data_IF_270049226616
#
_entry.id   IF_270049226616
#
_cell.length_a   1.000
_cell.length_b   1.000
_cell.length_c   1.000
_cell.angle_alpha   90.00
_cell.angle_beta   90.00
_cell.angle_gamma   90.00
#
_symmetry.space_group_name_H-M   'P 1'
#
loop_
_entity.id
_entity.type
_entity.pdbx_description
1 polymer ?
#
# COMPACT_ATOMS: atom_id res chain seq x y z
N UNK A 1 -19.12 -58.71 -55.16
CA UNK A 1 -19.27 -56.50 -55.27
C UNK A 1 -19.25 -56.80 -53.88
N UNK A 2 -18.50 -56.29 -53.10
CA UNK A 2 -18.38 -56.15 -51.26
C UNK A 2 -17.74 -54.76 -51.65
N UNK A 3 -18.99 -53.68 -50.58
CA UNK A 3 -19.05 -52.41 -50.49
C UNK A 3 -18.57 -52.39 -48.94
N UNK A 4 -17.15 -51.58 -49.15
CA UNK A 4 -16.32 -51.54 -47.74
C UNK A 4 -17.29 -50.24 -47.20
N UNK A 5 -17.98 -50.21 -45.79
CA UNK A 5 -18.41 -49.20 -45.58
C UNK A 5 -17.15 -48.42 -44.59
N UNK A 6 -16.59 -47.58 -44.95
CA UNK A 6 -15.55 -46.74 -44.41
C UNK A 6 -16.15 -45.76 -42.79
N UNK A 7 -16.33 -46.23 -41.66
CA UNK A 7 -16.92 -45.64 -40.56
C UNK A 7 -15.59 -44.75 -39.91
N UNK A 8 -15.93 -42.98 -40.40
CA UNK A 8 -14.89 -42.04 -39.79
C UNK A 8 -15.05 -41.98 -38.45
N UNK A 9 -14.50 -42.54 -37.29
CA UNK A 9 -14.45 -41.84 -35.96
C UNK A 9 -14.41 -41.05 -36.14
N UNK A 10 -15.23 -39.59 -35.37
CA UNK A 10 -14.65 -38.05 -35.46
C UNK A 10 -14.67 -38.61 -33.75
N UNK A 11 -13.42 -38.31 -33.55
CA UNK A 11 -13.09 -38.40 -32.42
C UNK A 11 -13.03 -36.87 -31.95
N UNK A 12 -14.55 -36.22 -31.11
CA UNK A 12 -14.30 -34.96 -30.44
C UNK A 12 -13.59 -35.20 -29.08
N UNK A 13 -12.41 -34.42 -29.92
CA UNK A 13 -11.43 -33.78 -28.35
C UNK A 13 -12.34 -32.48 -27.91
N UNK A 14 -12.96 -32.91 -26.74
CA UNK A 14 -13.36 -32.06 -25.62
C UNK A 14 -12.31 -31.52 -24.70
N UNK A 15 -11.36 -30.57 -25.21
CA UNK A 15 -10.20 -29.74 -24.31
C UNK A 15 -11.63 -29.36 -23.34
N UNK A 16 -11.26 -29.81 -22.29
CA UNK A 16 -11.67 -29.91 -20.88
C UNK A 16 -11.27 -28.35 -20.48
N UNK A 17 -11.45 -27.03 -20.82
CA UNK A 17 -11.08 -25.99 -20.38
C UNK A 17 -11.42 -26.48 -18.40
N UNK A 18 -10.16 -27.03 -17.77
CA UNK A 18 -9.55 -27.18 -16.58
C UNK A 18 -9.62 -25.54 -16.43
N UNK A 19 -10.88 -24.51 -15.76
CA UNK A 19 -10.48 -23.27 -15.24
C UNK A 19 -9.43 -24.05 -14.23
N UNK A 20 -8.32 -23.66 -14.34
CA UNK A 20 -7.22 -23.64 -13.41
C UNK A 20 -7.90 -22.35 -12.14
N UNK A 21 -8.60 -23.60 -10.64
CA UNK A 21 -8.80 -22.35 -9.62
C UNK A 21 -7.61 -21.95 -9.40
N UNK A 22 -7.91 -20.63 -9.56
CA UNK A 22 -6.83 -19.92 -8.84
C UNK A 22 -6.47 -20.02 -7.44
N UNK A 23 -5.23 -20.11 -7.01
CA UNK A 23 -4.73 -19.95 -5.66
C UNK A 23 -5.31 -19.63 -4.41
N UNK A 24 -6.27 -18.31 -4.67
CA UNK A 24 -6.41 -16.98 -3.94
C UNK A 24 -7.70 -17.83 -3.39
N UNK A 25 -8.82 -18.60 -4.36
CA UNK A 25 -9.93 -18.45 -4.08
C UNK A 25 -10.58 -20.08 -4.71
N UNK A 26 -11.71 -20.59 -4.12
CA UNK A 26 -12.30 -21.82 -4.70
C UNK A 26 -13.19 -21.27 -5.66
N UNK A 27 -13.79 -20.17 -5.66
CA UNK A 27 -14.48 -19.78 -6.82
C UNK A 27 -14.01 -18.77 -7.38
N UNK A 28 -14.60 -18.51 -8.78
CA UNK A 28 -14.08 -17.63 -9.77
C UNK A 28 -13.86 -15.62 -9.54
N UNK A 29 -14.75 -15.51 -8.38
CA UNK A 29 -14.23 -14.32 -7.68
C UNK A 29 -13.71 -14.22 -6.46
N UNK A 30 -12.60 -13.22 -6.46
CA UNK A 30 -11.41 -13.28 -5.30
C UNK A 30 -12.66 -11.88 -4.67
N UNK A 31 -12.22 -11.91 -3.75
CA UNK A 31 -12.79 -10.59 -2.74
C UNK A 31 -11.10 -9.80 -1.98
N UNK A 32 -10.96 -8.92 -2.31
CA UNK A 32 -9.86 -8.16 -2.21
C UNK A 32 -9.91 -7.04 -1.24
N UNK A 33 -9.77 -6.69 0.07
CA UNK A 33 -9.52 -5.81 1.40
C UNK A 33 -8.70 -4.98 0.73
N UNK A 34 -8.85 -3.24 0.95
CA UNK A 34 -8.12 -2.44 1.36
C UNK A 34 -8.21 -1.85 2.06
N UNK A 35 -7.57 -0.71 2.27
CA UNK A 35 -7.64 0.23 3.65
C UNK A 35 -7.91 2.07 2.60
N UNK A 36 -9.28 2.02 2.68
CA UNK A 36 -10.34 3.12 2.16
C UNK A 36 -9.44 4.24 2.71
N UNK A 37 -9.09 4.91 3.78
CA UNK A 37 -8.41 5.59 4.44
C UNK A 37 -7.23 5.99 3.58
N UNK A 38 -6.30 5.29 3.05
CA UNK A 38 -5.01 5.40 2.33
C UNK A 38 -5.56 5.70 0.67
N UNK A 39 -4.66 6.89 0.60
CA UNK A 39 -4.89 7.66 -0.71
C UNK A 39 -3.47 7.07 -1.87
N UNK A 40 -2.39 6.39 -0.78
CA UNK A 40 -1.45 5.64 -1.57
C UNK A 40 -1.90 4.69 -1.97
N UNK A 41 -3.07 3.93 -1.21
CA UNK A 41 -3.49 2.96 -2.14
C UNK A 41 -4.87 2.71 -3.14
N UNK A 42 -5.74 3.65 -2.52
CA UNK A 42 -7.04 4.12 -3.51
C UNK A 42 -7.66 5.37 -3.04
N UNK A 43 -8.06 5.74 -3.74
CA UNK A 43 -9.12 6.99 -3.54
C UNK A 43 -10.23 6.73 -3.98
N UNK A 44 -11.58 6.98 -3.53
CA UNK A 44 -12.65 6.68 -4.51
C UNK A 44 -13.43 8.03 -4.47
N UNK A 45 -13.49 8.23 -5.82
CA UNK A 45 -14.45 9.52 -6.35
C UNK A 45 -15.76 9.63 -5.41
N UNK A 46 -15.90 10.79 -4.51
CA UNK A 46 -17.09 11.10 -3.80
C UNK A 46 -18.17 11.44 -4.84
N UNK A 47 -18.28 11.79 -6.16
CA UNK A 47 -19.36 12.15 -7.19
C UNK A 47 -19.37 11.01 -7.99
N UNK A 48 -18.92 10.10 -8.19
CA UNK A 48 -19.10 8.80 -9.11
C UNK A 48 -19.13 7.28 -7.87
N UNK A 49 -18.49 7.44 -7.00
CA UNK A 49 -18.60 6.43 -6.08
C UNK A 49 -17.16 5.51 -6.86
N UNK A 50 -16.65 5.50 -8.01
CA UNK A 50 -15.04 5.18 -8.48
C UNK A 50 -14.20 5.11 -7.70
N UNK A 51 -13.58 3.71 -7.60
CA UNK A 51 -12.02 3.78 -6.96
C UNK A 51 -11.27 3.53 -7.92
N UNK A 52 -10.05 4.46 -7.28
CA UNK A 52 -8.98 4.81 -8.32
C UNK A 52 -7.77 4.71 -7.54
N UNK A 53 -6.58 4.07 -8.22
CA UNK A 53 -5.15 4.34 -7.72
C UNK A 53 -4.75 2.91 -8.15
N UNK A 54 -3.02 2.32 -7.23
CA UNK A 54 -2.45 1.75 -7.53
C UNK A 54 -2.76 0.38 -6.93
N UNK A 55 -4.27 0.19 -6.07
CA UNK A 55 -4.77 -1.06 -5.65
C UNK A 55 -5.28 -1.65 -6.83
N UNK A 56 -6.76 -0.14 -6.84
CA UNK A 56 -7.93 -0.84 -8.33
C UNK A 56 -6.97 -1.15 -9.42
N UNK A 57 -6.08 -0.94 -9.85
CA UNK A 57 -5.02 -0.88 -10.86
C UNK A 57 -4.64 -2.17 -10.92
N UNK A 58 -3.92 -2.79 -9.39
CA UNK A 58 -3.40 -4.21 -9.37
C UNK A 58 -4.89 -5.13 -9.66
N UNK A 59 -5.80 -4.60 -8.39
CA UNK A 59 -7.13 -5.74 -8.76
C UNK A 59 -7.10 -6.13 -10.61
N UNK A 60 -7.65 -5.08 -11.19
CA UNK A 60 -7.93 -5.29 -12.69
C UNK A 60 -6.55 -5.94 -13.35
N UNK A 61 -5.60 -5.20 -13.52
CA UNK A 61 -4.54 -6.64 -13.68
C UNK A 61 -4.59 -7.93 -13.50
N UNK A 62 -4.66 -8.15 -11.96
CA UNK A 62 -5.20 -9.54 -11.59
C UNK A 62 -5.94 -10.61 -12.38
N UNK A 63 -7.46 -9.78 -12.34
CA UNK A 63 -8.47 -10.07 -13.15
C UNK A 63 -7.83 -10.40 -14.22
N UNK A 64 -7.16 -9.71 -15.50
CA UNK A 64 -6.74 -9.62 -16.33
C UNK A 64 -5.73 -10.99 -16.78
N UNK A 65 -5.06 -11.33 -15.61
CA UNK A 65 -3.71 -12.12 -15.72
C UNK A 65 -4.35 -13.56 -15.57
N UNK A 66 -5.33 -13.43 -14.52
CA UNK A 66 -5.34 -14.93 -13.93
C UNK A 66 -7.14 -15.25 -14.56
N UNK A 67 -8.03 -14.08 -15.31
CA UNK A 67 -8.84 -14.99 -15.79
C UNK A 67 -10.32 -14.92 -14.65
N UNK A 68 -9.67 -14.20 -14.13
CA UNK A 68 -11.04 -13.86 -12.37
C UNK A 68 -11.57 -12.77 -12.06
N UNK A 69 -12.64 -12.73 -11.53
CA UNK A 69 -13.44 -11.04 -10.60
C UNK A 69 -12.96 -11.12 -9.89
N UNK A 70 -12.89 -9.93 -9.55
CA UNK A 70 -12.17 -9.26 -7.99
C UNK A 70 -12.90 -8.07 -7.48
N UNK A 71 -13.65 -8.31 -6.51
CA UNK A 71 -14.38 -7.58 -5.48
C UNK A 71 -13.66 -6.58 -4.88
N UNK A 72 -13.27 -5.33 -4.59
CA UNK A 72 -12.97 -4.35 -3.49
C UNK A 72 -13.84 -4.01 -2.50
N UNK A 73 -13.33 -4.67 -1.46
CA UNK A 73 -14.02 -4.66 0.28
C UNK A 73 -13.20 -3.41 0.31
N UNK A 74 -13.71 -2.14 0.79
CA UNK A 74 -12.83 -0.80 1.33
C UNK A 74 -13.43 -0.98 3.22
N UNK A 75 -12.35 -0.51 3.96
CA UNK A 75 -11.96 -0.86 5.00
C UNK A 75 -11.54 0.59 5.93
N UNK A 76 -11.81 0.58 7.22
CA UNK A 76 -11.56 2.51 7.60
C UNK A 76 -10.45 2.05 7.91
N UNK A 77 -9.61 0.80 8.31
CA UNK A 77 -8.49 0.63 9.37
C UNK A 77 -8.09 -0.15 9.05
N UNK A 78 -6.25 -0.32 8.76
CA UNK A 78 -5.25 -1.42 8.90
C UNK A 78 -5.79 -2.83 9.69
N UNK A 79 -6.34 -2.64 10.81
CA UNK A 79 -6.87 -3.90 11.55
C UNK A 79 -8.11 -4.62 10.90
N UNK A 80 -9.02 -3.96 10.31
CA UNK A 80 -10.34 -4.11 9.31
C UNK A 80 -9.86 -4.93 8.19
N UNK A 81 -8.60 -4.67 7.32
CA UNK A 81 -8.54 -5.24 6.13
C UNK A 81 -7.57 -6.67 6.64
N UNK A 82 -7.21 -7.06 7.87
CA UNK A 82 -6.38 -8.27 8.57
C UNK A 82 -7.34 -9.29 8.46
N UNK A 83 -8.75 -8.55 9.21
CA UNK A 83 -9.48 -9.50 10.31
C UNK A 83 -10.35 -9.78 8.59
N UNK A 84 -10.42 -9.39 7.75
CA UNK A 84 -11.62 -9.08 6.78
C UNK A 84 -10.54 -10.68 6.29
N UNK A 85 -9.50 -10.52 5.71
CA UNK A 85 -8.66 -11.66 5.62
C UNK A 85 -8.42 -12.89 6.26
N UNK A 86 -8.11 -12.71 7.72
CA UNK A 86 -8.42 -13.82 9.06
C UNK A 86 -9.59 -14.15 8.68
N UNK A 87 -10.74 -13.61 8.75
CA UNK A 87 -12.18 -14.74 8.99
C UNK A 87 -12.78 -14.68 7.69
N UNK A 88 -12.03 -15.14 6.49
CA UNK A 88 -12.43 -14.98 5.16
C UNK A 88 -13.42 -14.51 4.40
N UNK A 89 -13.79 -12.90 4.91
CA UNK A 89 -14.33 -12.45 4.15
C UNK A 89 -14.01 -11.56 3.42
N UNK A 90 -12.59 -12.29 2.71
CA UNK A 90 -11.41 -11.36 2.11
C UNK A 90 -10.41 -12.32 1.72
N UNK A 91 -10.33 -12.95 0.33
CA UNK A 91 -9.12 -13.73 0.10
C UNK A 91 -8.31 -13.30 -0.26
N UNK A 92 -7.75 -11.66 0.07
CA UNK A 92 -6.54 -11.03 -0.58
C UNK A 92 -6.64 -9.65 0.88
N UNK A 93 -5.64 -9.27 0.75
CA UNK A 93 -5.84 -7.82 1.65
C UNK A 93 -4.45 -6.86 1.16
N UNK A 94 -4.43 -5.76 1.31
CA UNK A 94 -3.51 -5.13 0.65
C UNK A 94 -3.51 -3.84 1.88
N UNK A 95 -1.96 -4.13 2.67
CA UNK A 95 -1.98 -2.94 4.24
C UNK A 95 -0.55 -2.69 3.91
N UNK A 96 -0.03 -2.02 5.03
CA UNK A 96 1.58 -1.87 5.47
C UNK A 96 1.92 -2.99 6.08
N UNK A 97 3.04 -3.42 5.36
CA UNK A 97 4.12 -4.44 6.32
C UNK A 97 4.44 -4.15 7.56
N UNK A 98 3.90 -5.27 8.67
CA UNK A 98 4.27 -4.90 9.92
C UNK A 98 4.24 -6.47 10.10
N UNK A 99 5.51 -6.72 11.06
CA UNK A 99 5.97 -8.07 11.54
C UNK A 99 4.85 -8.83 12.85
N UNK A 100 4.89 -7.89 13.69
CA UNK A 100 3.75 -7.79 14.71
C UNK A 100 2.09 -8.26 14.51
N UNK A 101 2.01 -7.74 12.98
CA UNK A 101 0.73 -8.59 12.77
C UNK A 101 0.44 -9.88 11.73
N UNK A 102 2.06 -10.69 11.51
CA UNK A 102 2.15 -11.93 11.35
C UNK A 102 1.49 -12.49 12.11
N UNK A 103 0.89 -14.25 11.61
CA UNK A 103 0.31 -15.15 11.78
C UNK A 103 -1.22 -15.73 11.61
N UNK A 104 -2.36 -14.38 12.03
CA UNK A 104 -3.18 -14.88 11.44
C UNK A 104 -3.61 -14.50 9.89
N UNK A 105 -1.99 -13.96 9.02
CA UNK A 105 -2.07 -13.95 8.35
C UNK A 105 -0.81 -13.74 7.53
N UNK A 106 -0.36 -13.75 6.25
CA UNK A 106 1.00 -13.77 5.68
C UNK A 106 1.03 -12.73 5.02
N UNK A 107 2.53 -12.09 4.66
CA UNK A 107 2.42 -11.09 4.35
C UNK A 107 3.54 -11.22 2.94
N UNK A 108 3.35 -10.94 1.85
CA UNK A 108 3.97 -11.11 0.16
C UNK A 108 5.61 -10.28 0.74
N UNK A 109 6.31 -9.72 -0.68
CA UNK A 109 6.97 -9.07 -0.68
C UNK A 109 6.40 -8.37 -0.72
N UNK A 110 6.83 -6.87 -0.75
CA UNK A 110 6.19 -5.56 -0.54
C UNK A 110 6.43 -4.84 -2.27
N UNK A 111 5.62 -4.61 -2.45
CA UNK A 111 4.71 -3.74 -3.95
C UNK A 111 5.34 -2.21 -4.11
N UNK A 112 4.86 -1.42 -2.79
CA UNK A 112 5.21 -0.21 -2.91
C UNK A 112 5.97 0.83 -1.69
N UNK A 113 6.59 1.75 -1.94
CA UNK A 113 6.93 2.18 -0.59
C UNK A 113 5.98 3.41 -0.63
N UNK A 114 5.68 3.47 0.71
CA UNK A 114 4.63 5.08 0.77
C UNK A 114 5.85 5.66 1.77
N UNK A 115 6.28 6.82 0.84
CA UNK A 115 7.49 7.28 1.79
C UNK A 115 6.84 8.45 3.08
N UNK A 116 8.31 8.74 3.56
CA UNK A 116 8.33 9.32 5.14
C UNK A 116 9.23 10.84 5.13
N UNK A 117 8.51 11.80 5.44
CA UNK A 117 9.66 13.04 5.16
C UNK A 117 8.68 14.03 6.43
N UNK A 118 9.49 15.41 6.32
CA UNK A 118 9.23 16.73 7.57
C UNK A 118 8.70 17.62 6.60
N UNK A 119 7.34 18.05 7.27
CA UNK A 119 7.43 19.21 7.01
C UNK A 119 8.14 20.48 8.11
N UNK A 120 8.49 21.80 7.97
CA UNK A 120 9.02 22.03 8.52
C UNK A 120 8.99 23.93 8.12
N UNK A 121 8.69 24.97 9.45
CA UNK A 121 8.96 26.18 8.93
C UNK A 121 10.14 26.23 7.54
N UNK A 122 9.94 27.29 6.76
CA UNK A 122 10.49 27.95 5.30
C UNK A 122 11.71 28.58 5.84
N UNK A 123 11.70 29.49 7.22
CA UNK A 123 13.07 29.72 7.54
C UNK A 123 14.14 28.62 8.53
N UNK A 124 13.40 27.06 8.41
CA UNK A 124 14.01 26.36 9.36
C UNK A 124 15.63 26.43 8.76
N UNK A 125 16.60 26.16 10.12
CA UNK A 125 17.55 25.60 9.80
C UNK A 125 17.69 23.67 9.57
N UNK A 126 16.71 23.14 9.41
CA UNK A 126 16.47 21.87 9.05
C UNK A 126 16.53 21.56 7.67
N UNK A 127 17.33 21.48 6.78
CA UNK A 127 17.57 21.69 5.33
C UNK A 127 16.89 20.10 4.83
N UNK A 128 17.45 19.06 5.13
CA UNK A 128 17.62 17.79 5.13
C UNK A 128 17.28 16.76 6.20
N UNK A 129 16.98 15.60 5.71
CA UNK A 129 16.67 14.52 6.38
C UNK A 129 18.01 14.04 8.08
N UNK A 130 19.41 14.42 7.23
CA UNK A 130 20.59 14.33 7.96
C UNK A 130 20.09 15.42 9.19
N UNK A 131 19.60 16.43 9.23
CA UNK A 131 19.55 17.36 10.17
C UNK A 131 18.56 17.46 11.21
N UNK A 132 17.54 16.27 11.46
CA UNK A 132 16.53 16.25 12.29
C UNK A 132 17.02 15.35 13.80
N UNK A 133 17.83 14.91 13.31
CA UNK A 133 18.08 13.99 14.80
C UNK A 133 19.50 14.99 15.21
N UNK A 134 19.46 16.00 15.90
CA UNK A 134 20.65 16.89 16.24
C UNK A 134 20.14 17.08 17.78
N UNK A 135 20.84 17.62 18.43
CA UNK A 135 20.61 17.41 20.17
C UNK A 135 19.56 19.26 20.18
N UNK A 136 18.79 19.00 21.53
CA UNK A 136 17.96 20.36 21.01
C UNK A 136 16.52 20.07 20.03
N UNK A 137 16.58 19.29 18.99
CA UNK A 137 15.65 19.06 17.98
C UNK A 137 14.70 18.47 18.73
N UNK A 138 13.25 18.97 18.39
CA UNK A 138 11.84 18.23 18.62
C UNK A 138 10.96 18.06 17.19
N UNK A 139 10.84 16.71 17.14
CA UNK A 139 10.30 16.35 16.09
C UNK A 139 9.22 15.76 16.49
N UNK A 140 7.93 16.24 15.99
CA UNK A 140 6.84 15.84 16.07
C UNK A 140 6.31 14.92 14.96
N UNK A 141 5.56 13.80 15.62
CA UNK A 141 4.92 12.78 15.26
C UNK A 141 3.43 12.27 15.55
N UNK A 142 2.54 11.75 14.74
CA UNK A 142 1.05 10.82 15.49
C UNK A 142 1.68 10.15 16.16
N UNK A 143 1.13 9.99 17.49
CA UNK A 143 1.13 8.67 18.54
C UNK A 143 1.37 7.46 17.64
N UNK A 144 1.99 6.36 17.69
CA UNK A 144 1.81 4.87 17.34
C UNK A 144 1.77 4.84 15.64
N UNK A 145 1.80 6.21 15.31
CA UNK A 145 1.81 6.33 13.86
C UNK A 145 3.44 5.42 13.03
N UNK A 146 3.55 5.35 11.77
CA UNK A 146 4.79 4.53 11.81
C UNK A 146 6.21 5.10 11.87
N UNK A 147 5.90 6.32 11.41
CA UNK A 147 7.27 6.75 11.67
C UNK A 147 7.47 7.58 13.08
N UNK A 148 6.58 7.70 14.00
CA UNK A 148 7.11 7.94 15.52
C UNK A 148 7.51 6.25 16.08
N UNK A 149 6.72 5.24 15.51
CA UNK A 149 7.60 3.61 15.94
C UNK A 149 9.40 3.74 15.53
N UNK A 150 9.32 3.99 14.24
CA UNK A 150 10.43 4.56 13.44
C UNK A 150 11.27 5.30 14.36
N UNK A 151 10.86 6.69 14.45
CA UNK A 151 11.59 8.00 15.45
C UNK A 151 12.37 7.44 16.93
N UNK A 152 10.84 6.67 17.33
CA UNK A 152 11.78 6.05 19.05
C UNK A 152 12.51 5.31 19.00
N UNK A 153 12.89 4.30 17.89
CA UNK A 153 13.90 3.47 17.58
C UNK A 153 14.96 3.70 17.14
N UNK A 154 15.16 5.00 16.82
CA UNK A 154 16.28 5.73 15.47
C UNK A 154 16.94 6.81 16.12
N UNK A 155 16.30 7.89 16.45
CA UNK A 155 16.80 8.71 17.29
C UNK A 155 17.97 8.68 18.43
N UNK A 156 19.34 9.36 18.04
CA UNK A 156 20.11 9.12 19.21
C UNK A 156 20.21 10.58 20.33
N UNK A 157 19.58 11.65 19.68
CA UNK A 157 19.96 12.66 20.54
C UNK A 157 18.75 13.90 20.28
N UNK A 158 18.15 13.63 19.49
CA UNK A 158 16.87 14.49 18.91
C UNK A 158 15.89 13.96 19.96
N UNK A 159 14.74 14.94 20.13
CA UNK A 159 13.33 14.45 21.16
C UNK A 159 12.35 14.64 20.49
N UNK A 160 11.40 13.34 20.04
CA UNK A 160 10.43 12.65 19.45
C UNK A 160 9.36 13.78 20.69
N UNK A 161 8.02 14.01 19.94
CA UNK A 161 7.18 14.66 20.46
C UNK A 161 5.81 14.00 19.84
N UNK A 162 5.22 13.25 20.75
CA UNK A 162 4.45 12.15 20.68
C UNK A 162 2.49 12.79 20.47
N UNK A 163 1.87 13.36 19.02
CA UNK A 163 0.69 14.20 19.34
C UNK A 163 -0.26 13.04 19.22
N UNK A 164 -1.45 13.57 19.36
CA UNK A 164 -2.81 12.59 19.76
C UNK A 164 -3.66 13.52 18.64
N UNK A 165 -3.67 14.85 18.77
CA UNK A 165 -4.39 16.06 17.78
C UNK A 165 -3.37 16.29 16.73
N UNK A 166 -3.11 15.57 15.71
CA UNK A 166 -2.39 16.04 14.22
C UNK A 166 -3.45 16.26 13.32
N UNK A 167 -4.23 17.15 13.27
CA UNK A 167 -5.14 18.36 12.62
C UNK A 167 -3.99 19.26 11.91
N UNK A 168 -4.18 19.47 10.20
CA UNK A 168 -3.11 20.63 10.12
C UNK A 168 -2.87 21.91 10.44
N UNK A 169 -3.66 22.12 11.14
CA UNK A 169 -4.15 23.55 11.84
C UNK A 169 -3.12 23.69 13.15
N UNK A 170 -3.68 22.24 13.71
CA UNK A 170 -2.75 21.97 15.29
C UNK A 170 -1.03 22.15 15.11
N UNK A 171 -0.91 21.14 13.92
CA UNK A 171 0.61 21.08 13.40
C UNK A 171 1.01 22.51 12.86
N UNK A 172 0.39 22.98 12.20
CA UNK A 172 1.15 24.20 11.94
C UNK A 172 1.42 25.39 13.05
N UNK A 173 0.52 25.32 13.85
CA UNK A 173 0.55 25.95 14.84
C UNK A 173 1.94 25.82 16.03
N UNK A 174 2.08 24.53 16.24
CA UNK A 174 2.89 24.03 16.81
C UNK A 174 4.82 24.18 16.29
N UNK A 175 4.60 24.17 15.10
CA UNK A 175 5.93 24.82 14.59
C UNK A 175 6.02 26.01 14.26
N UNK A 176 4.82 27.10 14.38
CA UNK A 176 5.25 28.56 14.64
C UNK A 176 5.17 28.42 15.79
N UNK A 177 5.00 28.16 16.84
CA UNK A 177 5.12 28.59 18.59
C UNK A 177 6.58 27.51 18.56
N UNK A 178 7.22 26.87 18.03
CA UNK A 178 8.35 26.30 18.32
C UNK A 178 8.39 25.55 18.99
N UNK A 179 7.09 25.07 19.08
CA UNK A 179 6.73 23.72 20.20
C UNK A 179 7.19 22.02 19.90
N UNK A 180 7.22 22.38 18.45
CA UNK A 180 8.32 21.14 17.86
C UNK A 180 9.14 22.09 15.96
N UNK A 181 9.91 21.26 16.09
CA UNK A 181 11.14 22.18 15.27
C UNK A 181 10.69 21.15 13.94
N UNK A 182 10.16 20.24 13.61
CA UNK A 182 9.55 19.25 12.44
C UNK A 182 8.17 18.38 12.38
N UNK A 183 7.91 18.15 11.50
CA UNK A 183 6.60 17.05 12.10
C UNK A 183 6.58 16.11 10.63
N UNK A 184 6.92 14.79 10.97
CA UNK A 184 6.78 13.78 10.76
C UNK A 184 5.30 12.96 9.91
N UNK A 185 5.78 12.82 8.98
CA UNK A 185 4.64 12.07 8.44
C UNK A 185 4.95 12.04 6.67
N UNK A 186 3.66 10.87 6.50
CA UNK A 186 3.88 10.01 4.74
C UNK A 186 3.94 11.89 3.67
N UNK A 187 4.75 11.27 2.77
CA UNK A 187 5.28 12.81 2.03
C UNK A 187 3.60 12.83 1.35
N UNK A 188 2.94 12.24 1.07
CA UNK A 188 1.59 12.93 0.51
C UNK A 188 0.76 13.70 0.93
N UNK A 189 0.55 13.06 2.48
CA UNK A 189 -0.39 13.94 3.45
C UNK A 189 0.21 15.54 3.72
N UNK A 190 1.32 15.72 3.55
CA UNK A 190 2.27 16.56 3.82
C UNK A 190 2.40 17.44 2.83
N UNK A 191 2.40 17.16 1.38
CA UNK A 191 2.38 17.68 -0.09
C UNK A 191 0.89 18.31 0.02
N UNK A 192 -0.26 17.53 0.33
CA UNK A 192 -1.42 18.40 0.21
C UNK A 192 -1.82 19.10 1.20
N UNK A 193 -1.13 18.89 2.47
CA UNK A 193 -0.93 20.13 3.47
C UNK A 193 -0.16 21.34 2.93
N UNK A 194 1.05 21.46 2.41
CA UNK A 194 1.31 22.38 1.98
C UNK A 194 0.80 23.69 0.31
N UNK A 195 0.23 22.53 0.18
CA UNK A 195 -0.21 23.30 -1.05
C UNK A 195 -0.95 24.71 -0.86
N UNK A 196 -1.43 24.91 0.02
CA UNK A 196 -2.09 26.22 0.47
C UNK A 196 -1.95 26.44 1.65
N UNK A 197 -0.86 25.91 2.43
CA UNK A 197 -0.11 26.20 3.50
C UNK A 197 1.15 27.41 3.47
N UNK A 198 0.93 28.46 4.46
CA UNK A 198 1.77 29.65 4.27
C UNK A 198 3.11 29.38 5.49
N UNK A 199 4.00 29.66 5.02
CA UNK A 199 5.35 29.50 5.95
C UNK A 199 5.83 28.40 5.92
N UNK A 200 5.50 27.13 5.46
CA UNK A 200 5.86 26.18 6.05
C UNK A 200 6.50 25.52 4.42
N UNK A 201 7.21 24.15 4.42
CA UNK A 201 7.97 23.72 3.56
C UNK A 201 7.83 22.31 4.24
N UNK A 202 8.30 21.20 2.93
CA UNK A 202 8.23 19.90 3.48
C UNK A 202 10.09 19.89 2.51
N UNK A 203 10.93 18.80 3.35
CA UNK A 203 12.24 18.13 3.62
C UNK A 203 12.06 17.87 1.50
N UNK A 204 13.08 17.76 0.87
CA UNK A 204 13.23 17.08 -0.82
C UNK A 204 13.51 15.90 -0.48
N UNK A 205 14.39 15.48 0.71
CA UNK A 205 14.26 14.28 1.28
C UNK A 205 13.35 13.03 1.71
N UNK A 206 13.47 11.73 1.51
CA UNK A 206 12.58 11.01 2.33
C UNK A 206 12.93 10.29 3.68
N UNK A 207 12.76 10.41 4.87
CA UNK A 207 13.70 9.56 5.93
C UNK A 207 13.43 7.95 5.48
N UNK A 208 11.95 7.37 4.78
CA UNK A 208 12.28 6.25 4.53
C UNK A 208 10.93 5.81 4.09
N UNK A 209 11.26 4.43 3.46
CA UNK A 209 9.57 3.95 2.73
C UNK A 209 8.99 2.83 3.88
N UNK A 210 7.35 3.20 3.78
CA UNK A 210 6.55 1.70 4.93
C UNK A 210 6.49 0.86 3.31
N UNK A 211 6.85 0.07 3.51
CA UNK A 211 6.86 -0.98 2.76
C UNK A 211 5.24 -1.51 2.66
N UNK A 212 4.28 -1.67 1.76
CA UNK A 212 2.99 -2.12 1.02
C UNK A 212 2.64 -3.47 1.02
N UNK A 213 2.22 -4.42 1.20
CA UNK A 213 2.58 -5.80 0.79
C UNK A 213 0.83 -6.50 0.46
N UNK A 214 0.71 -7.62 -0.12
CA UNK A 214 -0.40 -8.52 -0.11
C UNK A 214 -0.54 -9.31 0.99
N UNK A 215 -1.55 -9.21 1.66
CA UNK A 215 -1.46 -10.31 2.58
C UNK A 215 -2.69 -11.56 2.22
N UNK A 216 -2.27 -12.68 2.41
CA UNK A 216 -2.75 -13.93 2.57
C UNK A 216 -3.56 -14.86 4.09
N UNK A 217 -4.58 -15.20 3.97
CA UNK A 217 -4.51 -16.19 5.28
C UNK A 217 -3.74 -16.87 5.75
N UNK A 218 -3.10 -16.91 7.12
CA UNK A 218 -2.13 -17.88 7.03
C UNK A 218 -2.11 -19.11 7.48
N UNK A 219 -1.10 -19.74 6.95
CA UNK A 219 -1.19 -21.22 6.29
C UNK A 219 -1.27 -21.41 4.70
N UNK A 220 -1.73 -20.73 3.82
CA UNK A 220 -1.69 -20.41 2.68
C UNK A 220 -1.07 -19.94 1.94
N UNK A 221 0.51 -21.42 1.74
CA UNK A 221 1.08 -20.97 1.54
C UNK A 221 1.24 -20.82 -0.26
N UNK A 222 0.00 -21.52 -1.21
CA UNK A 222 -0.40 -21.89 -2.15
C UNK A 222 -0.52 -19.98 -2.52
N UNK A 223 -1.48 -19.54 -2.02
CA UNK A 223 -1.83 -18.17 -2.34
C UNK A 223 -0.87 -16.84 -2.17
N UNK A 224 -0.06 -17.53 -1.11
CA UNK A 224 1.08 -16.69 -0.80
C UNK A 224 2.08 -16.76 -1.89
N UNK A 225 2.33 -17.83 -2.68
CA UNK A 225 3.68 -18.13 -3.41
C UNK A 225 2.73 -16.94 -4.92
N UNK A 226 1.92 -17.76 -5.19
CA UNK A 226 0.73 -16.63 -6.28
C UNK A 226 0.86 -15.56 -5.95
N UNK A 227 0.48 -14.93 -5.19
CA UNK A 227 0.77 -12.98 -4.93
C UNK A 227 1.88 -12.84 -4.65
N UNK A 228 3.09 -13.67 -4.50
CA UNK A 228 4.30 -12.91 -4.85
C UNK A 228 5.16 -12.93 -6.05
N UNK A 229 4.36 -14.18 -6.92
CA UNK A 229 4.79 -14.06 -8.44
C UNK A 229 3.88 -12.85 -9.37
N UNK A 230 2.69 -12.89 -8.72
CA UNK A 230 1.71 -11.52 -9.35
C UNK A 230 2.47 -10.22 -9.06
N UNK A 231 3.00 -10.00 -7.71
CA UNK A 231 3.87 -9.12 -7.53
C UNK A 231 5.19 -9.12 -8.49
N UNK A 232 6.15 -10.11 -8.58
CA UNK A 232 7.28 -9.82 -9.51
C UNK A 232 6.69 -9.80 -10.95
N UNK A 233 6.06 -10.28 -11.53
CA UNK A 233 5.44 -10.09 -13.06
C UNK A 233 4.53 -8.44 -12.95
N UNK A 234 4.01 -7.59 -12.36
CA UNK A 234 3.78 -6.63 -12.26
C UNK A 234 4.39 -5.68 -11.99
N UNK A 235 6.11 -5.63 -11.35
CA UNK A 235 6.90 -5.17 -11.02
C UNK A 235 7.83 -5.45 -12.62
N UNK A 236 8.28 -6.56 -12.95
CA UNK A 236 9.37 -6.65 -14.35
C UNK A 236 8.44 -6.01 -15.68
N UNK A 237 6.77 -6.25 -15.38
CA UNK A 237 6.54 -5.56 -16.64
C UNK A 237 6.56 -3.96 -16.64
N UNK A 238 7.19 -3.70 -15.67
CA UNK A 238 6.47 -1.93 -15.50
C UNK A 238 5.33 -1.45 -15.16
N UNK A 239 4.46 -2.32 -15.13
CA UNK A 239 2.75 -1.69 -14.83
C UNK A 239 3.00 -1.24 -13.41
N UNK A 240 3.54 -1.05 -12.08
CA UNK A 240 3.83 -0.83 -10.89
C UNK A 240 3.77 0.59 -11.68
N UNK A 241 5.11 0.75 -12.38
CA UNK A 241 5.92 2.21 -12.21
C UNK A 241 4.77 3.07 -13.14
N UNK A 242 3.63 2.73 -13.82
CA UNK A 242 3.27 3.11 -14.91
C UNK A 242 1.63 3.46 -13.87
N UNK A 243 0.98 2.53 -13.20
CA UNK A 243 0.04 2.51 -12.46
C UNK A 243 0.25 3.79 -11.04
N UNK A 244 1.58 3.93 -10.67
CA UNK A 244 1.98 5.04 -9.73
C UNK A 244 1.98 6.35 -10.65
N UNK A 245 2.64 6.18 -11.35
CA UNK A 245 2.20 7.71 -12.70
C UNK A 245 0.73 8.00 -13.04
N UNK A 246 0.16 7.45 -13.28
CA UNK A 246 -0.84 7.89 -13.59
C UNK A 246 -2.13 7.67 -12.54
N UNK A 247 -1.77 7.24 -11.23
CA UNK A 247 -2.82 8.20 -10.25
C UNK A 247 -2.32 9.26 -9.39
N UNK A 248 -1.24 10.06 -9.94
CA UNK A 248 -0.56 10.86 -9.79
C UNK A 248 -0.22 11.06 -8.11
N UNK A 249 -0.48 10.14 -7.84
CA UNK A 249 -0.36 10.28 -5.64
C UNK A 249 1.25 10.46 -5.71
N UNK A 250 1.69 11.63 -5.02
CA UNK A 250 3.19 11.98 -4.98
C UNK A 250 3.85 10.97 -3.55
N UNK A 251 5.11 10.99 -3.56
CA UNK A 251 5.69 10.19 -2.14
C UNK A 251 5.36 8.67 -2.32
N UNK A 252 4.80 8.35 -3.29
CA UNK A 252 4.85 6.67 -3.47
C UNK A 252 6.17 6.07 -4.80
N UNK A 253 6.58 5.02 -4.46
CA UNK A 253 7.43 4.06 -5.39
C UNK A 253 7.38 2.95 -5.08
N UNK A 254 7.91 2.06 -6.75
CA UNK A 254 8.01 0.80 -6.28
C UNK A 254 9.02 0.40 -5.36
N UNK A 255 8.34 -0.64 -4.80
CA UNK A 255 9.42 -1.34 -3.59
C UNK A 255 10.46 -2.11 -4.53
N UNK A 256 11.82 -2.05 -3.66
CA UNK A 256 12.88 -2.78 -4.06
C UNK A 256 12.50 -4.24 -4.34
N UNK A 257 13.04 -4.74 -5.01
CA UNK A 257 13.56 -6.40 -5.34
C UNK A 257 14.10 -6.99 -3.71
N UNK A 258 13.62 -7.77 -3.28
CA UNK A 258 14.47 -8.47 -2.05
C UNK A 258 14.31 -10.01 -2.73
#
# INVERSE_FOLDING_TARGET
MRWLFALMLVALMVSSLNAQRTPFSKNDTIRAAYLASNPAQAMKDPATGEVRGVVPDLVRELERTRGVKVSLIGRPNPQGVIDAVRNGEAEIGFVAYNPQRAGPVEFTKPYLLVNQTFMVMNDSQIKSIADIDRQGRKLGATRADSIALYLRRTLKVGTLIELDDTSQETIQRLLRDGAIDAYGSNRQRLTDWTKDAKGVRLLSDDLYGVEQAIIVPGGRRDALDAANQFIDEVRRSGFLKTSIERSGVVGITVAPER
#
